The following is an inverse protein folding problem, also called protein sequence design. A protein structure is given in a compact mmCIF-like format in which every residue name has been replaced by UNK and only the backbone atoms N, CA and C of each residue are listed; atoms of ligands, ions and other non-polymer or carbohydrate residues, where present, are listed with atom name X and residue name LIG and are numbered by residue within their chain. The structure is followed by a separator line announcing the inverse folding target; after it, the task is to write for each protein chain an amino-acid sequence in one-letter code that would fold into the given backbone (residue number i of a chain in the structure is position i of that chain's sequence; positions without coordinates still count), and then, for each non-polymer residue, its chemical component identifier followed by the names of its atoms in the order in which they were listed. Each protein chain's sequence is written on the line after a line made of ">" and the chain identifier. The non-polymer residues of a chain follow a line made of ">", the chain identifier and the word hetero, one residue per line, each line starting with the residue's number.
data_IF_655804440730
#
_entry.id   IF_655804440730
#
_cell.length_a   1.000
_cell.length_b   1.000
_cell.length_c   1.000
_cell.angle_alpha   90.00
_cell.angle_beta   90.00
_cell.angle_gamma   90.00
#
_symmetry.space_group_name_H-M   'P 1'
#
loop_
_entity.id
_entity.type
_entity.pdbx_description
1 polymer ?
#
# COMPACT_ATOMS: atom_id res chain seq x y z
N UNK A 1 12.93 0.49 12.01
CA UNK A 1 13.96 0.83 10.51
C UNK A 1 13.66 1.94 10.22
N UNK A 2 11.93 2.65 10.14
CA UNK A 2 12.22 4.42 9.95
C UNK A 2 12.68 5.34 10.76
N UNK A 3 12.29 4.85 12.02
CA UNK A 3 13.01 5.57 13.25
C UNK A 3 14.35 5.89 13.00
N UNK A 4 15.35 4.93 12.94
CA UNK A 4 16.49 4.90 12.34
C UNK A 4 17.47 5.76 11.42
N UNK A 5 16.63 5.64 10.52
CA UNK A 5 17.06 6.15 9.18
C UNK A 5 16.23 7.39 8.96
N UNK A 6 15.36 8.18 9.50
CA UNK A 6 14.99 9.37 10.14
C UNK A 6 16.20 10.38 10.85
N UNK A 7 16.34 9.45 12.33
CA UNK A 7 16.74 10.03 13.14
C UNK A 7 18.51 10.01 12.80
N UNK A 8 19.32 9.67 11.86
CA UNK A 8 20.49 9.17 10.95
C UNK A 8 20.61 10.25 10.41
N UNK A 9 19.75 10.46 9.33
CA UNK A 9 19.74 11.73 8.43
C UNK A 9 19.77 12.92 9.50
N UNK A 10 18.85 13.17 10.33
CA UNK A 10 18.87 14.18 10.89
C UNK A 10 19.92 14.69 12.00
N UNK A 11 20.61 13.43 12.50
CA UNK A 11 22.19 13.30 13.12
C UNK A 11 23.05 14.18 12.19
N UNK A 12 22.84 13.26 11.27
CA UNK A 12 23.63 14.07 10.02
C UNK A 12 23.81 15.50 9.48
N UNK A 13 22.84 15.85 9.74
CA UNK A 13 21.93 16.89 9.02
C UNK A 13 22.88 18.43 10.19
N UNK A 14 22.53 17.82 11.50
CA UNK A 14 23.34 18.90 12.64
C UNK A 14 24.67 18.62 12.55
N UNK A 15 25.46 17.34 12.12
CA UNK A 15 26.66 17.41 12.30
C UNK A 15 27.71 18.27 11.61
N UNK A 16 26.84 18.47 10.27
CA UNK A 16 27.11 19.60 9.03
C UNK A 16 27.19 20.89 9.30
N UNK A 17 25.72 21.10 9.82
CA UNK A 17 25.49 22.53 10.45
C UNK A 17 25.62 23.12 11.53
N UNK A 18 27.14 22.03 12.63
CA UNK A 18 27.78 22.48 13.47
C UNK A 18 26.64 22.33 14.69
N UNK A 19 25.65 21.83 14.55
CA UNK A 19 24.47 21.93 15.94
C UNK A 19 24.43 20.59 16.69
N UNK A 20 24.33 20.48 17.28
CA UNK A 20 23.91 19.25 18.58
C UNK A 20 22.29 18.80 18.17
N UNK A 21 22.76 17.34 18.61
CA UNK A 21 21.23 16.73 17.64
C UNK A 21 20.34 16.70 18.84
N UNK A 22 20.77 16.44 20.01
CA UNK A 22 20.17 16.21 21.56
C UNK A 22 20.73 16.77 22.38
N UNK A 23 19.67 17.10 23.24
CA UNK A 23 18.35 17.12 23.68
C UNK A 23 17.98 17.93 22.48
N UNK A 24 16.87 17.39 21.82
CA UNK A 24 16.28 18.16 20.50
C UNK A 24 15.46 19.49 20.95
N UNK A 25 16.36 20.65 20.11
CA UNK A 25 16.10 22.12 20.74
C UNK A 25 14.67 22.30 19.35
N UNK A 26 13.78 22.97 19.65
CA UNK A 26 12.42 23.40 19.23
C UNK A 26 12.97 24.15 17.25
N UNK A 27 14.43 24.92 17.93
CA UNK A 27 14.77 25.84 16.51
C UNK A 27 15.43 24.60 15.97
N UNK A 28 16.34 23.89 16.20
CA UNK A 28 17.18 23.12 15.37
C UNK A 28 16.33 22.06 14.83
N UNK A 29 14.72 21.83 15.22
CA UNK A 29 14.17 20.95 13.74
C UNK A 29 13.44 21.77 13.41
N UNK A 30 12.89 22.85 14.02
CA UNK A 30 12.18 23.78 12.68
C UNK A 30 13.88 24.55 11.18
N UNK A 31 14.69 24.34 11.69
CA UNK A 31 15.52 24.67 11.07
C UNK A 31 16.02 23.59 9.87
N UNK A 32 15.74 22.25 10.21
CA UNK A 32 16.53 21.33 9.61
C UNK A 32 14.86 20.71 8.84
N UNK A 33 13.73 21.07 9.19
CA UNK A 33 12.72 20.97 8.15
C UNK A 33 12.54 21.77 7.34
N UNK A 34 12.95 23.25 7.33
CA UNK A 34 13.04 23.88 6.28
C UNK A 34 14.20 24.00 5.18
N UNK A 35 15.34 23.69 5.57
CA UNK A 35 16.13 22.71 4.42
C UNK A 35 16.33 21.66 3.67
N UNK A 36 15.09 20.94 4.04
CA UNK A 36 14.93 19.48 3.90
C UNK A 36 13.34 19.69 3.04
N UNK A 37 12.66 20.97 3.30
CA UNK A 37 11.49 21.10 2.78
C UNK A 37 10.98 20.99 1.11
N UNK A 38 11.96 21.13 0.39
CA UNK A 38 12.28 21.21 -0.96
C UNK A 38 11.84 20.31 -1.55
N UNK A 39 12.59 18.84 -1.12
CA UNK A 39 12.87 17.59 -1.48
C UNK A 39 11.91 16.17 -0.69
N UNK A 40 11.03 17.18 -0.16
CA UNK A 40 10.25 16.01 1.24
C UNK A 40 8.58 16.89 0.17
N UNK A 41 7.62 15.95 0.68
CA UNK A 41 6.34 15.84 0.79
C UNK A 41 6.24 16.19 2.51
N UNK A 42 5.23 16.67 2.23
CA UNK A 42 4.36 17.13 3.87
C UNK A 42 4.74 15.91 4.74
N UNK A 43 3.70 15.04 4.20
CA UNK A 43 3.45 13.56 4.95
C UNK A 43 5.61 13.23 5.64
N UNK A 44 6.21 13.03 4.61
CA UNK A 44 7.24 12.31 5.16
C UNK A 44 8.58 13.75 6.13
N UNK A 45 7.53 14.83 6.08
CA UNK A 45 8.31 15.78 6.96
C UNK A 45 7.27 15.53 8.37
N UNK A 46 6.45 15.56 8.25
CA UNK A 46 5.63 15.04 9.36
C UNK A 46 6.35 13.70 10.24
N UNK A 47 6.54 12.84 9.45
CA UNK A 47 6.75 11.37 10.19
C UNK A 47 8.23 11.44 10.39
N UNK A 48 9.02 12.54 9.79
CA UNK A 48 10.54 12.81 10.24
C UNK A 48 10.71 13.15 11.41
N UNK A 49 9.83 14.55 11.79
CA UNK A 49 9.37 14.79 13.05
C UNK A 49 9.18 13.69 14.78
N UNK A 50 7.98 13.47 13.91
CA UNK A 50 7.71 12.43 15.06
C UNK A 50 8.61 11.07 15.09
N UNK A 51 9.40 11.17 14.30
CA UNK A 51 10.50 10.02 14.45
C UNK A 51 11.74 10.47 15.23
N UNK A 52 12.39 11.85 15.19
CA UNK A 52 13.39 12.62 15.55
C UNK A 52 12.73 12.47 17.47
N UNK A 53 11.31 13.42 17.26
CA UNK A 53 11.08 13.69 19.00
C UNK A 53 10.55 11.97 19.30
N UNK A 54 10.25 11.19 18.98
CA UNK A 54 10.76 9.78 19.39
C UNK A 54 11.87 9.10 20.03
N UNK A 55 13.14 9.46 18.87
CA UNK A 55 14.26 9.25 19.65
C UNK A 55 14.61 10.14 20.59
N UNK A 56 14.91 11.13 20.53
CA UNK A 56 14.36 12.24 21.74
C UNK A 56 14.42 11.75 22.95
N UNK A 57 12.90 11.46 23.09
CA UNK A 57 12.13 10.74 24.86
C UNK A 57 12.89 9.19 24.82
N UNK A 58 13.31 8.43 23.63
CA UNK A 58 14.25 7.24 24.06
C UNK A 58 15.51 7.53 25.00
N UNK A 59 15.78 8.74 24.46
CA UNK A 59 17.84 9.16 25.18
C UNK A 59 17.16 9.61 26.16
N UNK A 60 16.09 9.56 27.16
CA UNK A 60 15.25 10.09 28.31
C UNK A 60 15.31 11.59 28.45
N UNK A 61 15.45 12.40 27.37
CA UNK A 61 15.54 13.60 27.04
C UNK A 61 13.94 14.03 27.07
N UNK A 62 13.07 15.12 27.46
CA UNK A 62 11.65 15.80 27.40
C UNK A 62 11.76 16.27 25.98
N UNK A 63 10.06 16.14 25.92
CA UNK A 63 9.97 16.12 24.81
C UNK A 63 9.56 17.74 24.29
N UNK A 64 9.75 18.48 23.28
CA UNK A 64 10.00 19.87 23.11
C UNK A 64 8.45 20.22 22.89
N UNK A 65 8.34 20.90 23.10
CA UNK A 65 7.29 22.14 23.27
C UNK A 65 6.66 22.82 22.21
N UNK A 66 5.30 22.55 21.75
CA UNK A 66 4.71 22.29 20.48
C UNK A 66 4.32 24.07 20.35
N UNK A 67 5.43 25.16 20.63
CA UNK A 67 4.82 26.59 21.00
C UNK A 67 4.52 26.99 19.27
N UNK A 68 4.35 28.18 19.19
CA UNK A 68 3.61 29.24 18.51
C UNK A 68 4.78 29.37 17.46
N UNK A 69 6.00 29.25 17.31
CA UNK A 69 7.21 29.19 16.80
C UNK A 69 6.97 28.37 15.19
N UNK A 70 7.05 26.91 16.16
CA UNK A 70 7.36 25.31 15.39
C UNK A 70 5.69 25.23 14.62
N UNK A 71 4.73 25.39 15.44
CA UNK A 71 2.99 25.77 14.81
C UNK A 71 3.58 26.37 13.70
N UNK A 72 3.52 27.93 13.53
CA UNK A 72 3.88 28.83 12.19
C UNK A 72 4.71 28.18 11.30
N UNK A 73 5.82 27.47 11.55
CA UNK A 73 6.86 26.94 10.95
C UNK A 73 5.88 25.53 9.93
N UNK A 74 5.57 24.88 10.86
CA UNK A 74 4.18 23.77 10.01
C UNK A 74 3.47 24.16 9.27
N UNK A 75 2.67 24.86 9.77
CA UNK A 75 1.68 25.99 8.78
C UNK A 75 1.92 26.38 7.40
N UNK A 76 3.64 27.05 7.42
CA UNK A 76 4.28 27.46 6.45
C UNK A 76 4.73 26.79 5.35
N UNK A 77 5.24 25.49 5.51
CA UNK A 77 5.45 24.31 5.06
C UNK A 77 4.59 23.62 4.39
N UNK A 78 3.19 23.29 5.18
CA UNK A 78 2.53 22.84 4.84
C UNK A 78 1.25 23.70 3.65
N UNK A 79 1.30 24.63 3.47
CA UNK A 79 0.93 25.94 2.53
C UNK A 79 1.71 26.07 1.56
N UNK A 80 2.99 25.66 1.41
CA UNK A 80 4.18 26.00 0.35
C UNK A 80 3.58 24.59 -0.62
N UNK A 81 3.45 23.15 0.34
CA UNK A 81 3.17 21.96 -0.72
C UNK A 81 1.73 21.77 -1.32
N UNK A 82 1.71 21.13 -2.40
CA UNK A 82 0.64 20.57 -3.29
C UNK A 82 -0.17 20.47 -2.18
N UNK A 83 -1.68 20.34 -2.18
CA UNK A 83 -2.60 20.37 -1.27
C UNK A 83 -2.96 18.37 -1.46
N UNK A 84 -2.99 18.00 -2.57
CA UNK A 84 -3.38 16.78 -2.57
C UNK A 84 -1.84 15.72 -3.02
N UNK A 85 -1.78 15.10 -2.19
CA UNK A 85 -0.70 14.18 -2.53
C UNK A 85 -1.41 13.04 -3.40
N UNK A 86 0.17 12.64 -4.32
CA UNK A 86 -0.55 12.27 -5.86
C UNK A 86 -0.61 10.65 -4.90
N UNK A 87 -1.94 10.06 -5.20
CA UNK A 87 -2.28 9.32 -5.02
C UNK A 87 -1.93 8.21 -6.13
N UNK A 88 -1.85 6.89 -5.76
CA UNK A 88 -1.56 6.04 -6.89
C UNK A 88 -3.28 5.77 -7.63
N UNK A 89 -3.06 6.42 -8.81
CA UNK A 89 -4.19 5.26 -10.04
C UNK A 89 -4.89 4.36 -9.68
N UNK A 90 -6.39 4.26 -9.17
CA UNK A 90 -6.28 2.94 -9.61
C UNK A 90 -6.56 1.84 -11.20
N UNK A 91 -6.65 0.74 -10.72
CA UNK A 91 -6.84 -0.03 -11.70
C UNK A 91 -8.18 -0.72 -12.11
N UNK A 92 -8.96 -0.36 -12.46
CA UNK A 92 -10.51 -0.56 -12.29
C UNK A 92 -10.63 -2.52 -13.05
N UNK A 93 -12.05 -2.50 -13.20
CA UNK A 93 -12.35 -4.10 -13.36
C UNK A 93 -11.81 -4.22 -14.69
N UNK A 94 -12.08 -3.51 -16.20
CA UNK A 94 -11.96 -3.57 -17.15
C UNK A 94 -10.15 -4.24 -17.65
N UNK A 95 -9.27 -2.32 -16.82
CA UNK A 95 -8.16 -2.35 -17.20
C UNK A 95 -7.77 -3.96 -16.28
N UNK A 96 -7.92 -4.32 -14.62
CA UNK A 96 -7.24 -5.72 -14.34
C UNK A 96 -7.76 -6.72 -15.39
N UNK A 97 -8.67 -7.43 -16.39
CA UNK A 97 -8.86 -7.91 -17.18
C UNK A 97 -8.06 -8.17 -18.15
N UNK A 98 -7.72 -6.97 -18.59
CA UNK A 98 -6.56 -7.16 -19.70
C UNK A 98 -5.08 -7.30 -18.93
N UNK A 99 -4.82 -6.41 -17.73
CA UNK A 99 -3.71 -6.86 -17.22
C UNK A 99 -3.76 -8.58 -17.21
N UNK A 100 -4.79 -9.38 -16.31
CA UNK A 100 -4.81 -10.66 -16.29
C UNK A 100 -4.58 -11.18 -17.64
N UNK A 101 -5.10 -11.22 -18.89
CA UNK A 101 -4.89 -11.48 -19.85
C UNK A 101 -3.58 -11.53 -20.78
N UNK A 102 -2.76 -10.02 -20.52
CA UNK A 102 -1.64 -9.76 -21.28
C UNK A 102 -0.74 -10.86 -20.23
N UNK A 103 -0.71 -11.65 -19.38
CA UNK A 103 0.41 -12.06 -18.74
C UNK A 103 0.73 -13.50 -19.21
N UNK A 104 2.11 -13.61 -19.72
CA UNK A 104 2.39 -14.86 -20.93
C UNK A 104 1.95 -16.43 -19.91
N UNK A 105 2.13 -17.48 -20.43
CA UNK A 105 1.29 -18.33 -20.19
C UNK A 105 2.56 -19.27 -19.41
N UNK A 106 3.66 -18.90 -19.00
CA UNK A 106 4.82 -19.05 -18.20
C UNK A 106 4.17 -19.80 -16.42
N UNK A 107 5.06 -19.75 -15.92
CA UNK A 107 4.98 -20.08 -14.52
C UNK A 107 4.82 -18.66 -13.99
N UNK A 108 5.38 -17.89 -13.80
CA UNK A 108 5.71 -16.37 -13.53
C UNK A 108 4.42 -15.80 -13.59
N UNK A 109 3.57 -15.74 -15.12
CA UNK A 109 2.61 -15.05 -15.34
C UNK A 109 1.33 -16.00 -15.06
N UNK A 110 1.51 -17.54 -15.04
CA UNK A 110 0.22 -18.15 -14.34
C UNK A 110 -0.16 -17.24 -12.48
N UNK A 111 1.00 -17.74 -11.74
CA UNK A 111 1.29 -16.80 -10.67
C UNK A 111 0.90 -15.35 -10.43
N UNK A 112 1.18 -14.32 -11.79
CA UNK A 112 0.96 -13.06 -11.66
C UNK A 112 -0.84 -13.04 -11.86
N UNK A 113 -1.30 -13.82 -12.73
CA UNK A 113 -3.05 -13.79 -12.95
C UNK A 113 -3.44 -14.19 -11.29
N UNK A 114 -2.72 -14.98 -11.03
CA UNK A 114 -3.83 -15.69 -9.87
C UNK A 114 -3.41 -14.06 -8.76
N UNK A 115 -1.97 -13.65 -8.49
CA UNK A 115 -2.23 -12.65 -7.57
C UNK A 115 -2.82 -11.15 -7.88
N UNK A 116 -2.74 -11.01 -9.29
CA UNK A 116 -3.44 -9.85 -10.04
C UNK A 116 -4.80 -9.50 -9.43
N UNK A 117 -5.34 -10.49 -9.32
CA UNK A 117 -7.25 -11.04 -9.25
C UNK A 117 -7.41 -11.44 -7.69
N UNK A 118 -6.45 -11.97 -6.90
CA UNK A 118 -6.77 -11.63 -5.49
C UNK A 118 -6.25 -10.68 -5.37
N UNK A 119 -5.66 -9.75 -5.43
CA UNK A 119 -4.96 -8.67 -4.94
C UNK A 119 -6.26 -7.32 -5.17
N UNK A 120 -6.81 -7.32 -6.24
CA UNK A 120 -8.05 -6.86 -5.96
C UNK A 120 -8.94 -7.30 -5.18
N UNK A 121 -9.55 -8.43 -5.75
CA UNK A 121 -10.92 -8.80 -4.68
C UNK A 121 -10.47 -8.70 -3.22
N UNK A 122 -9.88 -8.93 -2.94
CA UNK A 122 -9.58 -9.14 -1.48
C UNK A 122 -9.12 -7.77 -1.05
N UNK A 123 -8.94 -6.44 -1.75
CA UNK A 123 -9.13 -5.27 -1.55
C UNK A 123 -7.02 -5.60 -0.46
N UNK A 124 -6.34 -6.56 -0.70
CA UNK A 124 -5.32 -6.69 -0.20
C UNK A 124 -4.34 -5.50 -0.49
N UNK A 125 -3.59 -5.20 0.80
CA UNK A 125 -2.49 -4.40 1.04
C UNK A 125 -1.25 -5.14 0.20
N UNK A 126 -0.59 -4.42 -0.05
CA UNK A 126 1.01 -4.92 -0.31
C UNK A 126 1.65 -6.06 0.44
N UNK A 127 1.88 -5.70 1.29
CA UNK A 127 2.40 -6.57 2.55
C UNK A 127 1.47 -7.62 3.02
N UNK A 128 -0.04 -8.11 2.97
CA UNK A 128 -1.11 -8.36 3.23
C UNK A 128 -0.89 -9.70 2.09
N UNK A 129 -0.60 -9.61 0.62
CA UNK A 129 -0.57 -10.01 -0.45
C UNK A 129 0.46 -10.63 -0.13
N UNK A 130 2.03 -10.48 0.19
CA UNK A 130 3.45 -11.13 0.61
C UNK A 130 3.49 -12.03 2.09
N UNK A 131 2.29 -11.33 2.76
CA UNK A 131 2.18 -12.72 3.89
C UNK A 131 0.89 -13.77 3.76
N UNK A 132 0.36 -13.57 2.81
CA UNK A 132 -0.60 -14.98 2.59
C UNK A 132 -0.04 -16.21 2.44
N UNK A 133 -0.56 -17.35 3.21
CA UNK A 133 -0.40 -18.57 3.36
C UNK A 133 -1.17 -19.39 2.61
N UNK A 134 -0.87 -20.92 2.54
CA UNK A 134 -2.23 -21.86 1.64
C UNK A 134 -3.04 -21.88 2.32
N UNK A 135 -3.12 -22.04 3.61
CA UNK A 135 -3.72 -22.28 4.79
C UNK A 135 -4.82 -20.63 4.96
N UNK A 136 -4.71 -19.74 4.60
CA UNK A 136 -4.93 -18.82 4.85
C UNK A 136 -6.68 -18.65 3.71
N UNK A 137 -6.74 -19.33 2.63
CA UNK A 137 -7.58 -19.48 1.42
C UNK A 137 -8.08 -20.51 1.49
N UNK A 138 -9.56 -20.71 0.89
CA UNK A 138 -10.32 -22.03 1.41
C UNK A 138 -11.22 -22.02 0.51
N UNK A 139 -11.85 -22.69 -0.73
CA UNK A 139 -13.10 -22.84 -2.00
C UNK A 139 -13.98 -23.39 -1.52
N UNK A 140 -15.39 -22.82 -1.06
CA UNK A 140 -15.88 -23.34 -1.14
C UNK A 140 -16.92 -24.34 -2.20
N UNK A 141 -17.96 -24.96 -1.31
CA UNK A 141 -18.53 -26.03 -2.99
C UNK A 141 -19.16 -25.71 -3.45
N UNK A 142 -19.32 -24.50 -3.96
CA UNK A 142 -19.92 -23.26 -5.03
C UNK A 142 -19.26 -23.26 -5.85
N UNK A 143 -17.57 -22.87 -5.31
CA UNK A 143 -16.66 -22.49 -6.36
C UNK A 143 -16.15 -20.94 -6.12
N UNK A 144 -16.83 -20.52 -5.12
CA UNK A 144 -16.18 -19.45 -4.30
C UNK A 144 -14.92 -19.59 -3.54
N UNK A 145 -14.18 -18.66 -3.09
CA UNK A 145 -13.02 -18.33 -2.64
C UNK A 145 -13.13 -17.47 -1.56
N UNK A 146 -13.13 -17.70 -0.52
CA UNK A 146 -12.77 -17.21 1.04
C UNK A 146 -11.49 -17.09 1.35
N UNK A 147 -11.01 -15.87 2.35
CA UNK A 147 -9.93 -15.54 2.64
C UNK A 147 -9.55 -15.29 3.95
N UNK A 148 -8.88 -15.22 4.94
CA UNK A 148 -8.15 -14.71 6.07
C UNK A 148 -7.50 -13.78 5.89
N UNK A 149 -7.31 -12.77 5.95
CA UNK A 149 -5.89 -11.60 6.44
C UNK A 149 -5.62 -11.33 7.87
N UNK A 150 -4.81 -12.15 8.05
CA UNK A 150 -4.19 -12.21 9.78
C UNK A 150 -3.92 -11.13 10.20
N UNK A 151 -3.07 -10.22 9.25
CA UNK A 151 -2.40 -9.30 10.36
C UNK A 151 -2.55 -8.18 9.61
N UNK A 152 -2.80 -6.97 9.50
CA UNK A 152 -2.59 -5.49 8.94
C UNK A 152 -1.86 -4.87 9.50
N UNK A 153 -1.24 -3.70 8.72
CA UNK A 153 -1.11 -2.27 9.31
C UNK A 153 -1.67 -1.67 10.66
N UNK A 154 -2.93 -1.78 10.43
CA UNK A 154 -4.14 -1.44 10.96
C UNK A 154 -4.58 -2.21 12.59
N UNK A 155 -4.12 -3.46 11.90
CA UNK A 155 -4.58 -4.21 12.93
C UNK A 155 -3.33 -4.72 13.51
N UNK A 156 -3.00 -4.56 14.85
CA UNK A 156 -1.54 -5.01 15.78
C UNK A 156 -1.80 -5.96 16.49
N UNK A 157 -2.93 -6.15 16.82
CA UNK A 157 -3.63 -7.48 17.71
C UNK A 157 -4.00 -9.00 16.93
N UNK A 158 -4.07 -8.29 15.61
CA UNK A 158 -4.02 -9.66 15.09
C UNK A 158 -5.27 -10.60 14.46
N UNK A 159 -6.58 -9.44 14.97
CA UNK A 159 -7.82 -10.13 14.87
C UNK A 159 -8.06 -10.13 13.38
N UNK A 160 -7.60 -9.89 12.46
CA UNK A 160 -7.75 -10.46 11.16
C UNK A 160 -8.69 -9.86 10.28
N UNK A 161 -8.83 -10.01 9.01
CA UNK A 161 -10.34 -9.97 8.80
C UNK A 161 -10.49 -10.81 7.39
N UNK A 162 -11.71 -11.59 7.39
CA UNK A 162 -12.56 -12.14 6.64
C UNK A 162 -12.64 -11.53 4.59
N UNK A 163 -11.96 -12.12 3.73
CA UNK A 163 -12.14 -11.98 2.39
C UNK A 163 -12.94 -12.59 1.62
N UNK A 164 -13.24 -12.30 0.54
CA UNK A 164 -14.34 -13.27 -0.53
C UNK A 164 -13.20 -12.52 -1.84
N UNK A 165 -13.51 -13.50 -2.82
CA UNK A 165 -12.77 -13.62 -3.66
C UNK A 165 -13.81 -14.50 -5.15
N UNK A 166 -14.02 -13.75 -6.17
CA UNK A 166 -14.63 -13.59 -7.06
C UNK A 166 -14.19 -15.34 -8.23
N UNK A 167 -15.47 -15.81 -8.59
CA UNK A 167 -14.79 -17.00 -9.25
C UNK A 167 -14.13 -16.92 -10.30
N UNK A 168 -13.78 -16.03 -10.67
CA UNK A 168 -12.27 -15.48 -11.69
C UNK A 168 -11.14 -15.96 -10.63
N UNK A 169 -11.37 -15.39 -9.45
CA UNK A 169 -10.37 -15.40 -8.69
C UNK A 169 -9.64 -16.73 -8.10
N UNK A 170 -11.07 -17.69 -8.10
CA UNK A 170 -10.48 -19.26 -7.35
C UNK A 170 -10.25 -20.05 -8.53
N UNK A 171 -10.99 -19.79 -9.87
CA UNK A 171 -10.16 -20.52 -10.81
C UNK A 171 -8.59 -20.12 -11.21
N UNK A 172 -8.30 -18.39 -11.46
CA UNK A 172 -7.40 -18.42 -11.35
C UNK A 172 -6.06 -19.28 -10.42
N UNK A 173 -6.92 -19.05 -8.88
CA UNK A 173 -5.39 -19.54 -7.94
C UNK A 173 -5.67 -21.17 -7.91
N UNK A 174 -6.52 -21.86 -8.19
CA UNK A 174 -6.82 -23.03 -8.22
C UNK A 174 -5.93 -23.62 -9.49
N UNK A 175 -5.61 -22.56 -10.90
CA UNK A 175 -4.48 -22.74 -11.77
C UNK A 175 -2.88 -22.70 -11.40
N UNK A 176 -2.68 -22.04 -10.27
CA UNK A 176 -1.55 -21.71 -9.81
C UNK A 176 -1.52 -22.57 -8.87
N UNK A 177 -2.12 -22.74 -7.64
CA UNK A 177 -2.11 -24.29 -6.49
C UNK A 177 -1.98 -25.43 -7.10
N UNK A 178 -2.20 -25.39 -8.69
CA UNK A 178 -1.67 -27.18 -9.24
C UNK A 178 -0.48 -26.56 -10.04
N UNK A 179 0.16 -25.56 -10.17
CA UNK A 179 1.72 -25.76 -10.68
C UNK A 179 2.77 -25.21 -9.39
N UNK A 180 2.51 -25.30 -8.47
CA UNK A 180 3.37 -24.81 -7.01
C UNK A 180 3.29 -25.97 -6.35
N UNK A 181 4.42 -26.82 -5.82
CA UNK A 181 4.49 -27.39 -5.01
C UNK A 181 3.96 -27.37 -3.91
N UNK A 182 3.58 -28.18 -3.28
CA UNK A 182 2.23 -28.25 -2.42
C UNK A 182 3.24 -27.79 -0.83
N UNK A 183 4.79 -28.45 -0.86
CA UNK A 183 5.29 -27.74 0.55
C UNK A 183 5.48 -26.73 0.53
N UNK A 184 5.63 -25.63 -0.48
CA UNK A 184 5.95 -24.24 -0.20
C UNK A 184 4.72 -23.46 0.28
N UNK A 185 4.74 -23.12 1.65
CA UNK A 185 3.93 -22.49 2.59
C UNK A 185 3.17 -21.10 2.17
N UNK A 186 3.72 -20.57 1.25
CA UNK A 186 3.48 -19.38 0.54
C UNK A 186 2.36 -19.50 -0.53
N UNK A 187 1.43 -18.57 -0.08
CA UNK A 187 0.69 -18.58 -1.10
C UNK A 187 0.38 -17.83 -2.36
N UNK A 188 1.52 -17.02 -2.53
CA UNK A 188 2.36 -16.94 -4.03
C UNK A 188 3.89 -16.40 -3.52
N UNK A 189 4.66 -17.89 -3.81
CA UNK A 189 6.02 -17.61 -3.24
C UNK A 189 6.88 -17.32 -4.51
N UNK A 190 8.10 -16.73 -4.50
CA UNK A 190 9.07 -16.02 -5.51
C UNK A 190 9.30 -17.32 -6.82
N UNK A 191 9.27 -16.99 -8.16
CA UNK A 191 9.85 -17.85 -9.26
C UNK A 191 10.71 -17.27 -9.72
N UNK A 192 12.18 -18.16 -10.25
CA UNK A 192 12.85 -18.02 -10.69
C UNK A 192 12.97 -18.93 -12.11
N UNK A 193 12.78 -18.21 -13.12
CA UNK A 193 12.33 -19.05 -14.51
C UNK A 193 11.49 -20.02 -14.61
N UNK A 194 10.90 -20.98 -14.18
CA UNK A 194 10.43 -22.30 -14.12
C UNK A 194 10.23 -22.71 -12.97
N UNK A 195 10.71 -22.58 -11.41
CA UNK A 195 11.33 -23.50 -10.54
C UNK A 195 10.49 -22.10 -9.48
N UNK A 196 9.57 -22.55 -8.71
CA UNK A 196 9.47 -21.77 -7.12
C UNK A 196 10.45 -22.17 -6.02
N UNK A 197 10.50 -20.98 -5.67
CA UNK A 197 11.37 -20.94 -4.34
C UNK A 197 10.44 -20.43 -2.64
N UNK A 198 10.77 -21.78 -2.05
CA UNK A 198 10.37 -21.45 -0.79
C UNK A 198 10.80 -19.88 0.06
N UNK A 199 10.10 -18.96 -0.80
CA UNK A 199 10.19 -17.60 0.01
C UNK A 199 8.79 -17.10 -1.03
N UNK A 200 8.83 -16.18 0.35
CA UNK A 200 6.94 -14.96 -0.08
C UNK A 200 7.77 -14.17 -1.54
N UNK A 201 7.04 -13.65 -2.39
CA UNK A 201 6.89 -12.68 -3.13
C UNK A 201 6.97 -11.77 -2.45
N UNK A 202 8.19 -10.50 -2.90
CA UNK A 202 8.17 -9.09 -2.06
C UNK A 202 7.70 -8.13 -2.65
N UNK A 203 7.63 -7.54 -1.29
CA UNK A 203 6.40 -6.34 -1.49
C UNK A 203 6.84 -5.54 -2.88
N UNK A 204 8.12 -5.10 -3.26
CA UNK A 204 9.00 -4.56 -4.56
C UNK A 204 8.28 -5.29 -6.04
N UNK A 205 8.91 -6.64 -6.06
CA UNK A 205 8.12 -7.82 -6.87
C UNK A 205 6.72 -7.27 -7.03
N UNK A 206 5.80 -7.58 -6.28
CA UNK A 206 4.35 -7.01 -6.09
C UNK A 206 3.82 -5.87 -7.10
N UNK A 207 4.76 -4.91 -6.81
CA UNK A 207 4.87 -3.63 -7.40
C UNK A 207 4.94 -3.55 -9.12
N UNK A 208 6.17 -4.15 -9.12
CA UNK A 208 6.13 -4.43 -10.77
C UNK A 208 5.41 -5.66 -11.47
N UNK A 209 5.25 -6.55 -10.50
CA UNK A 209 4.31 -7.40 -10.96
C UNK A 209 3.35 -6.02 -11.69
N UNK A 210 2.53 -5.52 -10.53
CA UNK A 210 1.46 -4.38 -11.18
C UNK A 210 1.30 -3.42 -12.06
N UNK A 211 2.43 -2.90 -12.25
CA UNK A 211 3.25 -2.10 -13.20
C UNK A 211 3.83 -2.74 -14.34
N UNK A 212 4.21 -3.92 -14.59
CA UNK A 212 4.44 -4.47 -15.65
C UNK A 212 2.83 -5.31 -16.35
N UNK A 213 2.07 -5.30 -15.74
CA UNK A 213 0.72 -5.79 -15.98
C UNK A 213 0.26 -5.07 -16.49
N UNK A 214 -0.05 -3.87 -16.26
CA UNK A 214 -0.66 -2.27 -16.87
C UNK A 214 0.45 -2.36 -18.01
N UNK A 215 1.69 -2.08 -18.44
CA UNK A 215 2.31 -1.78 -19.36
C UNK A 215 2.16 -2.67 -20.47
N UNK A 216 1.84 -4.29 -20.27
CA UNK A 216 1.68 -4.67 -21.35
C UNK A 216 0.36 -5.02 -22.03
N UNK A 217 -0.48 -3.84 -21.74
CA UNK A 217 -1.43 -4.15 -22.04
C UNK A 217 -1.90 -2.77 -22.99
N UNK A 218 -2.20 -3.12 -24.54
CA UNK A 218 -2.58 -2.27 -25.17
C UNK A 218 -3.09 -1.20 -25.94
N UNK A 219 -2.63 0.47 -25.30
CA UNK A 219 -3.71 1.35 -25.44
C UNK A 219 -3.99 2.03 -24.03
N UNK A 220 -3.35 1.22 -22.77
CA UNK A 220 -3.15 1.91 -21.89
C UNK A 220 -1.85 2.30 -21.31
N UNK A 221 -1.06 3.81 -21.85
CA UNK A 221 0.35 4.84 -21.37
C UNK A 221 -0.52 5.27 -20.14
N UNK A 222 -0.62 4.73 -18.49
CA UNK A 222 -0.61 5.88 -17.47
C UNK A 222 0.58 6.10 -17.18
N UNK A 223 0.83 7.09 -16.90
CA UNK A 223 2.44 7.42 -16.16
C UNK A 223 3.22 6.24 -15.21
N UNK A 224 4.13 5.63 -15.26
CA UNK A 224 4.43 4.41 -14.75
C UNK A 224 4.45 5.06 -13.56
N UNK A 225 4.87 6.24 -13.21
CA UNK A 225 4.90 6.90 -11.66
C UNK A 225 3.69 6.37 -11.13
N UNK A 226 2.38 6.68 -11.49
CA UNK A 226 0.89 6.33 -10.68
C UNK A 226 0.62 5.28 -10.69
N UNK A 227 0.91 4.03 -10.96
CA UNK A 227 0.90 2.72 -10.61
C UNK A 227 1.65 2.17 -9.66
N UNK A 228 1.82 1.67 -8.45
CA UNK A 228 2.28 1.15 -7.72
C UNK A 228 1.03 -0.49 -7.11
N UNK A 229 1.62 -0.99 -6.75
CA UNK A 229 1.43 -2.11 -5.26
C UNK A 229 0.03 -1.46 -5.18
N UNK A 230 -0.86 -0.53 -4.55
CA UNK A 230 -1.55 -0.21 -4.04
C UNK A 230 -3.15 0.21 -4.93
N UNK A 231 -2.25 0.28 -6.09
CA UNK A 231 -3.71 0.56 -7.12
C UNK A 231 -4.44 -0.68 -7.73
N UNK A 232 -4.16 -2.08 -7.43
CA UNK A 232 -5.41 -2.67 -7.25
C UNK A 232 -6.62 -2.44 -5.94
N UNK A 233 -6.01 -2.24 -5.08
CA UNK A 233 -6.63 -1.57 -4.04
C UNK A 233 -7.59 -0.73 -3.92
N UNK A 234 -7.07 0.43 -5.01
CA UNK A 234 -7.94 1.17 -5.34
C UNK A 234 -8.74 1.81 -6.21
N UNK A 235 -8.08 0.90 -7.21
CA UNK A 235 -9.45 0.46 -8.45
C UNK A 235 -10.71 -0.48 -8.12
N UNK A 236 -10.60 -1.19 -7.13
CA UNK A 236 -11.58 -2.60 -6.90
C UNK A 236 -12.35 -1.72 -5.79
N UNK A 237 -11.84 -1.03 -4.64
CA UNK A 237 -12.66 0.22 -3.51
C UNK A 237 -13.49 1.50 -4.76
N UNK A 238 -12.85 1.70 -6.00
CA UNK A 238 -13.59 2.94 -6.67
C UNK A 238 -15.14 1.97 -7.39
N UNK A 239 -14.90 0.14 -8.05
CA UNK A 239 -15.13 -0.23 -8.35
C UNK A 239 -16.68 -0.32 -7.83
N UNK A 240 -16.07 -0.86 -7.03
CA UNK A 240 -17.68 -0.92 -5.42
C UNK A 240 -18.32 -0.05 -5.28
N UNK A 241 -17.64 0.99 -5.27
CA UNK A 241 -18.84 2.36 -5.34
C UNK A 241 -19.39 2.63 -6.23
N UNK A 242 -18.66 2.03 -7.91
CA UNK A 242 -19.58 2.79 -8.73
C UNK A 242 -20.66 1.04 -8.85
N UNK A 243 -20.89 0.08 -8.12
CA UNK A 243 -21.46 -0.78 -8.34
C UNK A 243 -22.39 -0.57 -7.27
N UNK A 244 -22.60 0.70 -6.42
CA UNK A 244 -23.27 0.87 -5.49
C UNK A 244 -23.46 0.19 -3.73
N UNK A 245 -22.28 -0.37 -4.20
CA UNK A 245 -21.79 -0.62 -2.91
C UNK A 245 -21.55 0.19 -1.44
N UNK A 246 -22.31 0.58 -0.63
CA UNK A 246 -22.29 1.25 0.85
C UNK A 246 -21.23 1.84 1.50
N UNK A 247 -20.67 2.42 2.10
CA UNK A 247 -19.14 2.69 2.60
C UNK A 247 -18.42 1.97 3.55
N UNK A 248 -19.72 1.48 4.59
CA UNK A 248 -19.55 0.83 5.65
C UNK A 248 -19.28 -0.69 4.63
N UNK A 249 -19.40 -1.36 3.66
CA UNK A 249 -19.39 -2.43 2.83
C UNK A 249 -18.15 -2.67 2.64
N UNK A 250 -18.07 -1.36 1.70
CA UNK A 250 -16.35 -0.92 1.35
C UNK A 250 -15.44 -0.98 2.35
N UNK A 251 -15.53 -0.67 3.07
CA UNK A 251 -14.73 -0.49 4.31
C UNK A 251 -14.47 -1.69 5.29
N UNK A 252 -15.33 -2.36 5.64
CA UNK A 252 -15.38 -3.63 5.99
C UNK A 252 -14.69 -4.73 4.98
N UNK A 253 -14.87 -4.42 3.51
CA UNK A 253 -14.14 -5.24 2.78
C UNK A 253 -12.87 -5.42 2.71
N UNK A 254 -12.14 -3.61 2.87
CA UNK A 254 -11.33 -2.94 2.82
C UNK A 254 -10.03 -3.60 4.01
N UNK A 255 -11.04 -3.33 5.44
CA UNK A 255 -10.60 -3.24 6.71
C UNK A 255 -9.76 -1.75 6.96
N UNK A 256 -10.94 -0.79 6.60
CA UNK A 256 -10.66 0.28 6.66
C UNK A 256 -11.40 0.80 8.60
N UNK A 257 -10.86 0.72 9.42
CA UNK A 257 -11.85 1.65 10.35
C UNK A 257 -11.97 3.17 10.55
N UNK A 258 -11.18 3.60 9.70
CA UNK A 258 -11.16 5.18 9.37
C UNK A 258 -11.88 5.71 8.03
N UNK A 259 -13.15 6.25 7.89
CA UNK A 259 -13.72 6.55 7.33
C UNK A 259 -13.24 7.59 6.34
N UNK A 260 -12.68 8.56 7.20
CA UNK A 260 -11.96 9.51 5.96
C UNK A 260 -10.24 9.07 5.07
N UNK A 261 -10.00 7.51 5.64
CA UNK A 261 -9.20 7.05 4.94
C UNK A 261 -9.27 6.26 3.61
N UNK A 262 -10.81 5.95 4.04
CA UNK A 262 -11.71 5.40 2.58
C UNK A 262 -11.91 6.54 1.82
N UNK A 263 -12.44 7.12 1.99
CA UNK A 263 -13.12 8.51 1.31
C UNK A 263 -11.74 9.10 0.36
N UNK A 264 -10.62 8.80 1.07
CA UNK A 264 -9.59 9.17 0.06
C UNK A 264 -9.19 8.26 -0.89
N UNK A 265 -9.34 7.13 -0.61
CA UNK A 265 -9.45 6.10 -2.21
C UNK A 265 -10.34 6.37 -2.84
N UNK A 266 -11.66 6.65 -2.59
CA UNK A 266 -12.69 6.59 -3.56
C UNK A 266 -12.85 8.40 -4.09
N UNK A 267 -12.18 9.30 -3.47
CA UNK A 267 -12.32 10.60 -4.03
C UNK A 267 -12.07 11.24 -5.29
N UNK A 268 -11.27 10.04 -5.90
CA UNK A 268 -10.82 9.68 -7.46
C UNK A 268 -11.86 9.11 -8.22
N UNK A 269 -12.55 8.21 -7.66
CA UNK A 269 -13.98 7.62 -8.38
C UNK A 269 -14.93 8.53 -9.25
N UNK A 270 -14.72 8.27 -10.44
CA UNK A 270 -16.34 8.97 -11.29
C UNK A 270 -16.94 8.56 -11.08
N UNK A 271 -17.91 9.13 -9.91
CA UNK A 271 -18.93 8.39 -9.81
C UNK A 271 -19.99 9.77 -9.70
N UNK A 272 -20.80 9.52 -11.31
CA UNK A 272 -21.97 10.14 -11.52
C UNK A 272 -23.26 10.16 -11.00
N UNK A 273 -23.32 11.15 -9.32
CA UNK A 273 -24.50 10.37 -8.87
C UNK A 273 -26.12 10.99 -9.63
N UNK A 274 -26.19 11.64 -10.30
CA UNK A 274 -27.00 11.80 -11.56
C UNK A 274 -27.35 10.98 -12.60
N UNK A 275 -26.37 10.08 -13.18
CA UNK A 275 -26.81 9.09 -14.15
C UNK A 275 -27.65 8.02 -13.42
N UNK A 276 -28.57 7.98 -13.93
CA UNK A 276 -29.53 6.90 -12.84
C UNK A 276 -28.68 5.67 -14.26
N UNK A 277 -28.80 4.38 -13.23
CA UNK A 277 -28.43 2.97 -13.65
C UNK A 277 -29.55 1.85 -14.18
#
# INVERSE_FOLDING_TARGET
>A
RSYHSDASQFVDWCLRAGVTPFPLEEATLIHYLECIQHRHAFTTLRRRTSSIRRVNGLLGHPDIPQAEPYRLAIRRIKRAKPIRTRQARGINRDLLLRAIAAQPEDLVGIRNRALLSIGYDFLARRSELTALRNEDVEFDARGGLRGVIRRSKTDPYGRGRLVFGSERSANLLRRWLRRKPKDIPWLFCAVNHDTCLDRSVCGRTVSEIVKRAVVRTRGARPREAEISGHSLRVGAAQDLLADGHDIGAIMRAGGWSNMSIAMRYLSLAEHNIWQSR
#
